data_IF_051627149056
#
_entry.id   IF_051627149056
#
_cell.length_a   1.000
_cell.length_b   1.000
_cell.length_c   1.000
_cell.angle_alpha   90.00
_cell.angle_beta   90.00
_cell.angle_gamma   90.00
#
_symmetry.space_group_name_H-M   'P 1'
#
loop_
_entity.id
_entity.type
_entity.pdbx_description
1 polymer ?
#
# COMPACT_ATOMS: atom_id res chain seq x y z
N UNK A 1 -33.19 10.93 24.78
CA UNK A 1 -31.75 10.79 24.75
C UNK A 1 -31.25 11.11 23.96
N UNK A 2 -30.25 12.47 23.67
CA UNK A 2 -30.12 13.21 22.71
C UNK A 2 -28.75 12.07 21.49
N UNK A 3 -28.83 12.32 20.59
CA UNK A 3 -27.91 11.07 19.77
C UNK A 3 -26.41 11.90 20.26
N UNK A 4 -25.89 12.66 20.17
CA UNK A 4 -24.86 13.39 20.67
C UNK A 4 -24.80 12.92 22.25
N UNK A 5 -25.69 12.75 22.99
CA UNK A 5 -25.25 12.29 24.29
C UNK A 5 -24.95 10.63 23.95
N UNK A 6 -25.69 9.87 23.40
CA UNK A 6 -25.40 8.59 23.50
C UNK A 6 -23.80 8.42 22.85
N UNK A 7 -23.44 9.30 21.56
CA UNK A 7 -22.16 9.37 20.91
C UNK A 7 -21.10 9.71 21.98
N UNK A 8 -20.93 10.93 22.76
CA UNK A 8 -20.01 10.77 24.05
C UNK A 8 -20.29 10.30 24.79
N UNK A 9 -21.18 9.41 25.41
CA UNK A 9 -21.33 8.38 26.41
C UNK A 9 -20.38 6.89 25.57
N UNK A 10 -20.50 6.97 24.15
CA UNK A 10 -19.70 5.63 23.48
C UNK A 10 -18.54 5.60 23.58
N UNK A 11 -17.95 7.33 22.84
CA UNK A 11 -16.44 7.46 22.86
C UNK A 11 -15.60 7.57 23.49
N UNK A 12 -15.76 7.97 25.11
CA UNK A 12 -15.33 8.24 25.84
C UNK A 12 -14.26 9.45 26.08
N UNK A 13 -13.83 9.71 27.05
CA UNK A 13 -13.60 11.14 27.62
C UNK A 13 -12.10 11.09 26.96
N UNK A 14 -12.09 12.17 25.50
CA UNK A 14 -10.43 12.08 25.11
C UNK A 14 -10.64 13.67 25.16
N UNK A 15 -9.49 14.21 25.46
CA UNK A 15 -8.55 15.52 25.89
C UNK A 15 -8.24 16.28 24.25
N UNK A 16 -8.69 17.34 24.96
CA UNK A 16 -8.33 18.07 23.29
C UNK A 16 -6.89 19.23 22.85
N UNK A 17 -6.42 19.14 21.81
CA UNK A 17 -5.77 20.63 21.28
C UNK A 17 -4.65 20.17 20.25
N UNK A 18 -5.28 20.38 18.61
CA UNK A 18 -4.48 21.05 17.77
C UNK A 18 -5.20 20.79 16.50
N UNK A 19 -4.99 21.55 15.69
CA UNK A 19 -5.71 21.55 14.10
C UNK A 19 -6.60 20.05 13.65
N UNK A 20 -7.43 20.16 14.07
CA UNK A 20 -8.72 18.92 13.25
C UNK A 20 -9.01 17.61 13.74
N UNK A 21 -9.26 17.50 14.52
CA UNK A 21 -9.48 16.09 14.99
C UNK A 21 -9.95 14.86 14.05
N UNK A 22 -11.07 15.79 13.59
CA UNK A 22 -11.84 14.59 12.55
C UNK A 22 -11.34 14.79 10.87
N UNK A 23 -10.41 15.62 10.50
CA UNK A 23 -9.59 15.28 9.38
C UNK A 23 -8.51 13.85 9.13
N UNK A 24 -7.80 14.33 10.25
CA UNK A 24 -6.98 13.14 10.81
C UNK A 24 -7.43 11.63 11.02
N UNK A 25 -8.85 11.75 12.21
CA UNK A 25 -9.84 10.83 12.08
C UNK A 25 -10.51 9.78 10.82
N UNK A 26 -10.80 11.12 9.67
CA UNK A 26 -11.24 10.59 8.30
C UNK A 26 -9.81 9.59 7.44
N UNK A 27 -8.83 10.68 7.37
CA UNK A 27 -7.20 9.66 6.83
C UNK A 27 -7.09 8.27 7.63
N UNK A 28 -6.98 8.58 8.97
CA UNK A 28 -6.77 7.39 9.54
C UNK A 28 -7.82 6.57 9.07
N UNK A 29 -9.40 6.42 9.42
CA UNK A 29 -10.02 5.45 9.04
C UNK A 29 -10.10 4.74 7.30
N UNK A 30 -9.69 6.08 6.42
CA UNK A 30 -9.44 5.53 4.87
C UNK A 30 -8.28 4.57 5.32
N UNK A 31 -7.22 4.56 5.62
CA UNK A 31 -6.10 3.74 5.55
C UNK A 31 -6.19 2.61 6.63
N UNK A 32 -6.76 2.64 7.64
CA UNK A 32 -7.35 1.71 8.80
C UNK A 32 -7.74 0.64 7.40
N UNK A 33 -8.73 0.98 6.56
CA UNK A 33 -9.56 0.36 5.34
C UNK A 33 -8.50 -0.59 4.81
N UNK A 34 -7.82 0.32 3.94
CA UNK A 34 -6.88 -0.03 2.98
C UNK A 34 -5.90 -1.35 3.78
N UNK A 35 -5.33 -1.15 5.16
CA UNK A 35 -4.62 -2.15 5.87
C UNK A 35 -5.07 -3.22 6.03
N UNK A 36 -7.18 -2.90 6.59
CA UNK A 36 -7.81 -4.54 6.37
C UNK A 36 -7.73 -5.02 5.59
N UNK A 37 -7.36 -4.93 4.36
CA UNK A 37 -7.07 -5.79 3.09
C UNK A 37 -5.78 -6.00 2.86
N UNK A 38 -4.93 -5.09 3.08
CA UNK A 38 -3.61 -5.77 2.81
C UNK A 38 -3.22 -6.99 3.90
N UNK A 39 -3.98 -6.85 4.95
CA UNK A 39 -4.18 -8.05 6.13
C UNK A 39 -4.38 -9.71 5.60
N UNK A 40 -5.44 -9.72 4.56
CA UNK A 40 -6.04 -10.92 4.25
C UNK A 40 -5.04 -11.61 3.10
N UNK A 41 -4.53 -10.39 2.96
CA UNK A 41 -3.32 -11.05 1.86
C UNK A 41 -1.85 -11.10 2.51
N UNK A 42 -1.20 -12.08 3.02
CA UNK A 42 -0.05 -11.79 3.25
C UNK A 42 1.05 -11.73 2.75
N UNK A 43 1.36 -11.68 1.39
CA UNK A 43 2.12 -11.69 0.57
C UNK A 43 1.98 -10.39 0.13
N UNK A 44 1.12 -9.16 0.36
CA UNK A 44 1.63 -7.94 0.14
C UNK A 44 2.46 -7.26 1.32
N UNK A 45 2.26 -7.50 2.31
CA UNK A 45 3.45 -7.33 3.33
C UNK A 45 4.55 -5.89 3.15
N UNK A 46 3.96 -4.74 3.38
CA UNK A 46 4.32 -3.98 3.01
C UNK A 46 4.04 -2.89 1.95
N UNK A 47 3.32 -3.43 0.94
CA UNK A 47 2.98 -3.25 -0.42
C UNK A 47 2.14 -1.78 -0.21
N UNK A 48 1.51 -1.46 0.38
CA UNK A 48 0.20 -0.31 0.81
C UNK A 48 1.52 0.83 0.67
N UNK A 49 2.69 0.90 1.67
CA UNK A 49 3.55 1.46 1.82
C UNK A 49 4.77 1.72 0.45
N UNK A 50 5.03 0.74 0.12
CA UNK A 50 6.08 0.80 -0.58
C UNK A 50 5.16 1.33 -1.95
N UNK A 51 3.94 1.27 -2.49
CA UNK A 51 3.67 2.03 -3.65
C UNK A 51 2.83 3.45 -3.58
N UNK A 52 3.11 3.58 -2.10
CA UNK A 52 2.85 4.95 -1.60
C UNK A 52 3.68 6.04 -1.87
N UNK A 53 4.95 5.29 -1.65
CA UNK A 53 6.33 5.84 -1.39
C UNK A 53 7.03 6.02 -3.07
N UNK A 54 6.33 5.17 -4.08
CA UNK A 54 7.11 4.73 -5.27
C UNK A 54 5.96 6.38 -5.65
N UNK A 55 4.93 6.41 -6.02
CA UNK A 55 4.19 7.13 -6.24
C UNK A 55 4.62 8.16 -5.96
N UNK A 56 5.08 9.07 -4.39
CA UNK A 56 5.57 10.35 -3.78
C UNK A 56 6.70 10.44 -4.66
N UNK A 57 7.60 9.74 -5.21
CA UNK A 57 8.99 9.91 -6.02
C UNK A 57 8.40 10.18 -6.65
N UNK A 58 7.90 9.62 -7.82
CA UNK A 58 7.25 9.44 -9.49
C UNK A 58 6.36 10.94 -9.47
N UNK A 59 5.69 10.94 -8.38
CA UNK A 59 4.74 12.43 -8.72
C UNK A 59 5.86 14.04 -8.02
N UNK A 60 6.71 13.52 -6.87
CA UNK A 60 8.08 14.94 -6.93
C UNK A 60 8.90 15.01 -8.22
N UNK A 61 9.53 13.90 -8.81
CA UNK A 61 10.03 13.72 -10.07
C UNK A 61 9.39 14.60 -11.35
N UNK A 62 7.82 14.12 -11.32
CA UNK A 62 7.12 14.80 -12.28
C UNK A 62 6.82 16.52 -12.08
N UNK A 63 7.29 16.82 -10.89
CA UNK A 63 6.79 18.29 -10.48
C UNK A 63 5.52 18.91 -10.15
N UNK A 64 4.99 18.08 -9.84
CA UNK A 64 3.81 18.03 -8.95
C UNK A 64 3.45 18.88 -7.73
N UNK A 65 2.88 19.93 -7.58
CA UNK A 65 2.73 20.30 -6.29
C UNK A 65 2.41 19.31 -4.65
N UNK A 66 2.99 20.27 -3.34
CA UNK A 66 3.38 19.23 -2.25
C UNK A 66 2.02 18.34 -1.83
N UNK A 67 0.70 19.26 -2.45
CA UNK A 67 -0.70 18.55 -2.63
C UNK A 67 -0.89 17.70 -3.00
N UNK A 68 -0.53 17.39 -4.73
CA UNK A 68 -1.02 16.65 -5.08
C UNK A 68 -0.17 15.57 -5.42
N UNK A 69 0.98 15.92 -4.71
CA UNK A 69 2.06 14.36 -4.18
C UNK A 69 1.25 13.93 -2.95
N UNK A 70 0.91 14.63 -2.15
CA UNK A 70 0.30 13.62 -1.16
C UNK A 70 -0.84 12.82 -1.91
N UNK A 71 -1.47 13.43 -2.96
CA UNK A 71 -3.09 12.67 -2.79
C UNK A 71 -2.63 11.58 -3.69
N UNK A 72 -1.59 11.63 -4.27
CA UNK A 72 -0.98 10.74 -5.24
C UNK A 72 -0.80 9.50 -4.71
N UNK A 73 0.54 9.79 -3.25
CA UNK A 73 1.26 8.77 -2.73
C UNK A 73 -0.38 8.59 -1.78
N UNK A 74 -1.47 9.07 -1.22
CA UNK A 74 -2.67 8.50 -0.65
C UNK A 74 -3.33 6.81 -1.48
N UNK A 75 -3.20 8.00 -2.75
CA UNK A 75 -3.50 6.73 -3.83
C UNK A 75 -3.42 5.79 -3.97
N UNK A 76 -1.94 5.56 -4.00
CA UNK A 76 -0.85 4.59 -4.14
C UNK A 76 -1.33 3.75 -2.31
N UNK A 77 -1.54 4.29 -1.85
CA UNK A 77 -1.48 3.26 -0.70
C UNK A 77 -2.56 2.41 -0.21
N UNK A 78 -4.51 3.38 -0.92
CA UNK A 78 -5.55 2.69 -0.90
C UNK A 78 -5.86 2.06 -2.17
N UNK A 79 -5.74 1.84 -3.45
CA UNK A 79 -5.60 1.48 -4.20
C UNK A 79 -6.83 -0.06 -4.71
N UNK A 80 -5.62 -0.90 -4.27
CA UNK A 80 -6.52 -2.43 -3.36
C UNK A 80 -7.74 -2.37 -2.79
N UNK A 81 -8.15 -1.28 -2.38
CA UNK A 81 -9.84 -1.45 -1.03
C UNK A 81 -10.70 -2.46 -1.74
N UNK A 82 -10.68 -2.63 -2.91
CA UNK A 82 -11.64 -3.51 -3.23
C UNK A 82 -11.43 -5.33 -3.19
N UNK A 83 -10.61 -5.37 -2.81
CA UNK A 83 -9.67 -6.47 -2.62
C UNK A 83 -10.53 -7.15 -1.48
N UNK A 84 -10.88 -6.41 -0.43
CA UNK A 84 -12.26 -7.27 0.32
C UNK A 84 -13.01 -7.85 -0.14
N UNK A 85 -13.53 -7.61 -1.41
CA UNK A 85 -14.53 -8.25 -2.56
C UNK A 85 -14.14 -9.87 -2.59
N UNK A 86 -12.98 -10.28 -2.97
CA UNK A 86 -12.18 -11.21 -3.32
C UNK A 86 -12.26 -11.87 -2.67
N UNK A 87 -13.09 -13.59 -3.08
CA UNK A 87 -12.86 -14.89 -2.16
C UNK A 87 -11.69 -14.80 -2.29
N UNK A 88 -11.24 -15.63 -0.56
CA UNK A 88 -10.01 -16.15 -0.04
C UNK A 88 -9.28 -17.00 -0.93
N UNK A 89 -10.50 -17.91 -1.46
CA UNK A 89 -9.64 -18.78 -2.50
C UNK A 89 -8.97 -18.90 -3.89
N UNK A 90 -9.17 -17.55 -3.97
CA UNK A 90 -8.98 -16.61 -5.78
C UNK A 90 -7.51 -15.84 -5.08
N UNK A 91 -7.96 -15.06 -4.13
CA UNK A 91 -6.95 -14.60 -3.24
C UNK A 91 -5.43 -14.38 -2.90
N UNK A 92 -5.70 -16.03 -1.91
CA UNK A 92 -4.53 -16.70 -1.29
C UNK A 92 -3.89 -17.37 -2.29
N UNK A 93 -4.41 -17.69 -3.95
CA UNK A 93 -3.76 -19.24 -4.75
C UNK A 93 -2.48 -19.07 -4.74
N UNK A 94 -1.37 -20.11 -4.01
CA UNK A 94 -0.19 -20.33 -4.53
C UNK A 94 0.35 -20.43 -5.67
N UNK A 95 -0.55 -20.04 -6.48
CA UNK A 95 -0.20 -20.64 -7.91
C UNK A 95 -0.94 -19.73 -9.13
N UNK A 96 -0.90 -20.00 -10.72
CA UNK A 96 -1.27 -19.14 -11.79
C UNK A 96 -2.80 -19.46 -11.85
N UNK A 97 -3.34 -18.28 -11.79
CA UNK A 97 -4.99 -17.95 -11.72
C UNK A 97 -5.50 -18.59 -13.03
N UNK A 98 -6.90 -19.04 -13.25
CA UNK A 98 -7.27 -19.55 -14.21
C UNK A 98 -7.58 -17.68 -15.02
N UNK A 99 -8.56 -17.94 -16.08
CA UNK A 99 -9.10 -16.96 -16.79
C UNK A 99 -9.95 -16.42 -15.95
N UNK A 100 -11.08 -17.22 -15.09
CA UNK A 100 -11.90 -17.22 -14.76
C UNK A 100 -11.61 -16.72 -13.14
N UNK A 101 -11.18 -17.13 -13.03
CA UNK A 101 -10.04 -16.61 -11.42
C UNK A 101 -10.14 -15.50 -11.61
N UNK A 102 -9.05 -14.97 -12.90
CA UNK A 102 -8.39 -13.57 -12.92
C UNK A 102 -9.65 -12.48 -13.27
N UNK A 103 -10.63 -13.24 -13.98
CA UNK A 103 -11.98 -12.16 -14.28
C UNK A 103 -12.34 -11.72 -12.71
N UNK A 104 -12.68 -12.75 -11.71
CA UNK A 104 -13.27 -12.48 -10.83
C UNK A 104 -11.95 -11.20 -10.05
N UNK A 105 -10.75 -11.55 -10.04
CA UNK A 105 -10.02 -10.22 -9.24
C UNK A 105 -10.10 -9.29 -10.14
N UNK A 106 -10.22 -8.95 -11.58
CA UNK A 106 -10.49 -8.01 -12.45
C UNK A 106 -11.78 -7.04 -11.87
N UNK A 107 -12.20 -7.51 -11.22
CA UNK A 107 -13.69 -7.02 -10.23
C UNK A 107 -13.32 -5.95 -9.38
N UNK A 108 -12.20 -6.18 -8.37
CA UNK A 108 -11.97 -5.44 -7.56
C UNK A 108 -11.81 -3.62 -7.86
N UNK A 109 -11.27 -3.21 -8.79
CA UNK A 109 -11.17 -1.60 -8.85
C UNK A 109 -12.74 -1.03 -8.59
N UNK A 110 -13.84 -2.33 -9.55
CA UNK A 110 -15.12 -1.64 -8.99
C UNK A 110 -15.80 -1.69 -8.14
N UNK A 111 -15.37 -2.76 -7.51
CA UNK A 111 -15.73 -2.74 -5.68
C UNK A 111 -15.51 -1.79 -4.63
N UNK A 112 -14.02 -1.68 -4.79
CA UNK A 112 -13.18 -0.14 -4.20
C UNK A 112 -14.00 0.98 -4.42
N UNK A 113 -14.17 1.20 -5.52
CA UNK A 113 -15.59 2.51 -6.18
C UNK A 113 -16.77 2.48 -5.48
N UNK A 114 -17.34 1.46 -5.33
CA UNK A 114 -18.78 1.43 -4.81
C UNK A 114 -18.44 1.17 -3.27
N UNK A 115 -17.65 0.74 -2.72
CA UNK A 115 -17.27 1.07 -1.15
C UNK A 115 -17.06 1.86 -0.70
N UNK A 116 -15.81 2.43 -1.40
CA UNK A 116 -15.19 4.07 -0.86
C UNK A 116 -16.28 5.23 -1.50
N UNK A 117 -17.38 5.34 -1.94
CA UNK A 117 -18.49 6.15 -2.58
C UNK A 117 -19.01 6.89 -0.95
N UNK A 118 -19.22 6.45 -0.04
CA UNK A 118 -19.38 6.65 1.41
C UNK A 118 -18.76 7.37 2.46
N UNK A 119 -17.48 7.17 2.02
CA UNK A 119 -16.30 7.90 2.42
C UNK A 119 -16.15 9.31 2.19
N UNK A 120 -15.77 10.42 3.26
CA UNK A 120 -15.88 11.50 3.25
C UNK A 120 -14.78 12.17 2.15
N UNK A 121 -13.84 11.02 1.99
CA UNK A 121 -12.58 11.28 1.35
C UNK A 121 -12.73 10.73 -0.07
N UNK A 122 -14.00 10.09 -0.29
CA UNK A 122 -13.40 9.10 -2.03
C UNK A 122 -13.13 9.80 -3.12
N UNK A 123 -13.30 10.74 -3.42
CA UNK A 123 -13.45 12.05 -4.22
C UNK A 123 -11.78 12.47 -4.69
N UNK A 124 -10.97 11.92 -3.71
CA UNK A 124 -9.40 12.84 -3.59
C UNK A 124 -8.65 11.34 -3.99
N UNK A 125 -9.41 9.95 -3.76
CA UNK A 125 -8.69 9.01 -4.50
C UNK A 125 -9.38 7.88 -5.15
N UNK A 126 -10.83 7.96 -5.38
CA UNK A 126 -11.52 7.16 -6.48
C UNK A 126 -11.09 6.81 -7.52
N UNK A 127 -9.97 7.59 -8.53
CA UNK A 127 -9.26 7.35 -9.55
C UNK A 127 -8.58 6.30 -9.38
N UNK A 128 -7.34 6.27 -8.47
CA UNK A 128 -6.65 5.57 -8.16
C UNK A 128 -7.22 4.23 -7.76
N UNK A 129 -8.34 3.96 -7.02
CA UNK A 129 -8.88 3.03 -6.72
C UNK A 129 -9.81 1.82 -7.72
N UNK A 130 -10.26 2.89 -8.50
CA UNK A 130 -11.05 2.20 -9.92
C UNK A 130 -10.28 2.18 -11.32
N UNK A 131 -8.86 2.89 -11.68
CA UNK A 131 -8.69 3.32 -12.83
C UNK A 131 -7.85 2.75 -12.61
N UNK A 132 -6.95 2.35 -11.71
CA UNK A 132 -4.94 1.74 -11.86
C UNK A 132 -4.68 0.70 -12.86
N UNK A 133 -5.60 -0.23 -13.39
CA UNK A 133 -5.30 -0.73 -14.26
C UNK A 133 -6.22 -0.67 -15.55
N UNK A 134 -6.50 1.15 -15.59
CA UNK A 134 -6.14 1.02 -17.02
C UNK A 134 -5.13 1.44 -18.17
N UNK A 135 -4.99 0.93 -19.26
CA UNK A 135 -3.75 1.31 -19.95
C UNK A 135 -3.86 2.05 -20.91
N UNK A 136 -2.69 2.70 -21.70
CA UNK A 136 -2.89 3.67 -22.22
C UNK A 136 -3.43 3.11 -24.02
N UNK A 137 -3.32 2.10 -24.15
CA UNK A 137 -3.75 1.19 -25.56
C UNK A 137 -5.28 0.86 -25.34
N UNK A 138 -5.88 1.28 -24.36
CA UNK A 138 -7.40 0.65 -24.09
C UNK A 138 -7.81 -1.10 -23.58
N UNK A 139 -6.79 -1.86 -23.16
CA UNK A 139 -6.64 -3.12 -23.15
C UNK A 139 -7.00 -3.23 -21.62
N UNK A 140 -6.84 -1.70 -21.03
CA UNK A 140 -7.00 -1.94 -19.44
C UNK A 140 -8.34 -2.17 -19.18
N UNK A 141 -8.32 -2.23 -17.65
CA UNK A 141 -10.42 -2.07 -16.80
C UNK A 141 -10.12 -1.54 -15.55
N UNK A 142 -11.13 -1.35 -15.33
CA UNK A 142 -12.99 -1.58 -15.84
C UNK A 142 -13.60 -0.90 -16.97
N UNK A 143 -12.88 0.19 -17.05
CA UNK A 143 -13.92 0.91 -18.22
C UNK A 143 -13.44 0.59 -19.90
N UNK A 144 -11.70 0.41 -20.01
CA UNK A 144 -10.96 0.25 -21.41
C UNK A 144 -10.72 1.81 -21.61
N UNK A 145 -10.12 2.48 -21.04
CA UNK A 145 -10.36 4.33 -21.56
C UNK A 145 -8.64 4.21 -21.83
N UNK A 146 -8.63 4.91 -22.69
CA UNK A 146 -7.06 5.56 -23.55
C UNK A 146 -6.18 6.76 -22.58
N UNK A 147 -4.87 6.81 -23.11
CA UNK A 147 -3.93 7.20 -22.26
C UNK A 147 -4.52 8.82 -22.13
N UNK A 148 -5.35 9.30 -22.78
CA UNK A 148 -5.95 10.90 -22.87
C UNK A 148 -7.45 10.82 -21.90
N UNK A 149 -7.92 9.87 -21.54
CA UNK A 149 -8.81 10.01 -20.40
C UNK A 149 -8.51 8.71 -19.32
N UNK A 150 -7.21 8.33 -19.13
CA UNK A 150 -6.46 8.03 -18.06
C UNK A 150 -6.30 9.26 -16.81
N UNK A 151 -6.76 9.78 -15.63
CA UNK A 151 -6.64 10.89 -14.80
C UNK A 151 -4.63 10.22 -14.22
N UNK A 152 -4.12 11.14 -14.28
CA UNK A 152 -2.73 11.17 -14.13
C UNK A 152 -2.62 10.64 -13.11
N UNK A 153 -3.44 10.34 -11.81
CA UNK A 153 -3.00 10.15 -9.85
C UNK A 153 -3.48 8.51 -10.91
N UNK A 154 -4.25 7.33 -11.58
CA UNK A 154 -4.17 6.39 -11.86
C UNK A 154 -3.20 5.59 -12.82
N UNK A 155 -2.58 6.32 -13.38
CA UNK A 155 -1.49 6.29 -14.59
C UNK A 155 -0.33 6.29 -13.52
N UNK A 156 -0.12 7.17 -12.87
CA UNK A 156 1.49 7.01 -11.81
C UNK A 156 0.72 5.57 -10.44
N UNK A 157 -0.26 5.37 -10.40
CA UNK A 157 -0.45 4.64 -9.13
C UNK A 157 -0.07 2.92 -9.89
N UNK A 158 -0.90 3.02 -11.20
CA UNK A 158 -0.54 1.48 -12.09
C UNK A 158 0.82 1.09 -12.35
N UNK A 159 1.79 2.52 -12.75
CA UNK A 159 3.30 2.26 -12.92
C UNK A 159 3.82 1.43 -11.81
N UNK A 160 3.50 1.88 -10.63
CA UNK A 160 4.51 1.80 -9.05
C UNK A 160 3.44 0.48 -8.25
N UNK A 161 2.26 0.50 -8.75
CA UNK A 161 2.29 -1.01 -8.20
C UNK A 161 2.49 -2.04 -9.51
N UNK A 162 2.93 -2.13 -10.57
CA UNK A 162 3.12 -3.09 -11.50
C UNK A 162 4.77 -3.38 -11.30
N UNK A 163 5.06 -2.10 -11.07
CA UNK A 163 6.67 -2.24 -10.48
C UNK A 163 7.00 -2.73 -8.92
N UNK A 164 6.23 -3.03 -8.04
CA UNK A 164 6.26 -3.34 -6.91
C UNK A 164 5.63 -4.40 -7.22
N UNK A 165 5.03 -4.90 -7.92
CA UNK A 165 4.33 -6.43 -8.07
C UNK A 165 5.37 -6.94 -8.42
N UNK A 166 6.31 -7.07 -9.62
CA UNK A 166 7.36 -7.32 -10.21
C UNK A 166 8.54 -7.29 -9.66
N UNK A 167 9.02 -6.66 -8.89
CA UNK A 167 10.20 -6.73 -7.41
C UNK A 167 10.08 -7.05 -6.97
N UNK A 168 8.48 -7.42 -6.13
CA UNK A 168 8.17 -8.32 -4.94
C UNK A 168 7.88 -9.66 -5.18
N UNK A 169 8.83 -10.41 -4.14
CA UNK A 169 8.35 -12.08 -4.00
C UNK A 169 7.57 -12.86 -3.66
N UNK A 170 6.44 -13.73 -4.41
CA UNK A 170 5.05 -14.13 -3.73
C UNK A 170 5.84 -15.69 -3.60
N UNK A 171 4.50 -16.38 -3.61
CA UNK A 171 5.35 -17.91 -3.00
C UNK A 171 5.56 -19.11 -4.54
N UNK A 172 5.08 -18.23 -5.36
CA UNK A 172 5.41 -19.18 -6.49
C UNK A 172 6.00 -18.46 -7.63
N UNK A 173 6.71 -16.90 -7.18
CA UNK A 173 7.60 -16.37 -8.41
C UNK A 173 8.50 -15.62 -7.08
N UNK A 174 10.36 -15.50 -7.44
CA UNK A 174 10.96 -14.81 -6.90
C UNK A 174 10.79 -13.12 -7.29
N UNK A 175 10.81 -12.19 -7.24
CA UNK A 175 11.11 -11.04 -7.60
C UNK A 175 12.01 -10.61 -8.07
N UNK A 176 11.77 -10.24 -9.64
CA UNK A 176 12.81 -9.42 -10.50
C UNK A 176 13.40 -8.68 -10.39
N UNK A 177 15.33 -8.49 -10.76
CA UNK A 177 15.46 -7.38 -10.86
C UNK A 177 15.07 -6.13 -10.67
N UNK A 178 15.69 -4.98 -10.48
CA UNK A 178 14.80 -3.47 -10.43
C UNK A 178 15.16 -3.40 -11.86
N UNK A 179 16.46 -3.72 -12.50
CA UNK A 179 16.81 -3.09 -14.03
C UNK A 179 16.36 -4.01 -14.76
N UNK A 180 15.52 -5.42 -14.45
CA UNK A 180 14.59 -6.19 -15.03
C UNK A 180 13.05 -5.45 -15.32
N UNK A 181 12.85 -4.94 -14.30
CA UNK A 181 11.40 -4.29 -14.08
C UNK A 181 11.26 -2.85 -14.59
N UNK A 182 12.18 -2.24 -14.30
CA UNK A 182 12.28 -0.82 -15.57
C UNK A 182 12.93 -1.27 -17.22
N UNK A 183 13.39 -2.53 -17.36
CA UNK A 183 13.71 -2.58 -18.58
C UNK A 183 12.08 -3.06 -19.41
N UNK A 184 11.04 -4.00 -18.25
CA UNK A 184 9.45 -4.02 -18.99
C UNK A 184 8.53 -2.63 -18.73
N UNK A 185 9.14 -2.08 -18.08
CA UNK A 185 8.10 -0.64 -18.01
C UNK A 185 8.15 -0.22 -19.35
N UNK A 186 10.03 -0.09 -19.66
CA UNK A 186 10.20 0.52 -20.77
C UNK A 186 9.88 -0.30 -22.29
N UNK A 187 9.70 -1.05 -22.35
CA UNK A 187 9.41 -1.79 -23.29
C UNK A 187 7.39 -1.49 -23.66
N UNK A 188 6.86 -1.45 -22.46
CA UNK A 188 5.42 -1.21 -22.52
C UNK A 188 4.63 0.28 -22.37
N UNK A 189 5.85 0.96 -22.27
CA UNK A 189 5.39 2.50 -22.96
C UNK A 189 4.56 3.58 -23.83
N UNK A 190 3.25 3.56 -23.73
CA UNK A 190 2.20 4.37 -24.53
C UNK A 190 1.51 2.80 -25.09
N UNK A 191 1.60 1.78 -24.21
CA UNK A 191 0.74 0.57 -24.33
C UNK A 191 -0.15 0.20 -22.60
N UNK A 192 0.80 -0.43 -21.90
CA UNK A 192 0.46 -0.45 -20.82
C UNK A 192 0.31 0.87 -19.69
N UNK A 193 1.57 0.87 -19.93
CA UNK A 193 1.89 2.56 -19.33
C UNK A 193 2.04 3.86 -19.80
N UNK A 194 1.93 4.97 -19.62
CA UNK A 194 1.41 6.77 -19.55
C UNK A 194 3.04 6.55 -19.70
N UNK A 195 3.61 6.78 -21.35
CA UNK A 195 4.17 6.88 -21.66
C UNK A 195 5.59 8.26 -21.12
N UNK A 196 4.78 9.65 -20.90
CA UNK A 196 5.26 10.56 -19.74
C UNK A 196 5.72 9.96 -18.24
N UNK A 197 4.74 9.46 -17.82
CA UNK A 197 5.65 9.26 -16.38
C UNK A 197 6.09 7.80 -16.41
N UNK A 198 5.79 6.68 -16.95
CA UNK A 198 6.88 5.67 -17.00
C UNK A 198 8.26 6.08 -17.27
N UNK A 199 8.52 6.91 -18.07
CA UNK A 199 9.84 7.48 -18.54
C UNK A 199 10.84 7.97 -17.13
N UNK A 200 10.00 9.08 -16.37
CA UNK A 200 10.17 9.52 -15.47
C UNK A 200 10.42 8.33 -14.51
N UNK A 201 9.49 7.41 -13.85
CA UNK A 201 9.83 6.47 -13.55
C UNK A 201 10.95 5.38 -13.53
N UNK A 202 11.44 5.47 -14.76
CA UNK A 202 12.87 4.84 -15.41
C UNK A 202 14.15 5.40 -15.02
N UNK A 203 13.97 6.64 -14.97
CA UNK A 203 15.14 8.26 -14.34
C UNK A 203 15.23 7.62 -12.82
N UNK A 204 14.33 6.89 -11.63
CA UNK A 204 14.34 6.89 -10.29
C UNK A 204 15.03 5.58 -10.26
N UNK A 205 15.36 4.80 -11.27
CA UNK A 205 16.42 3.62 -11.29
C UNK A 205 17.57 3.96 -10.85
N UNK A 206 18.32 5.20 -10.72
CA UNK A 206 19.54 5.34 -10.54
C UNK A 206 19.76 5.06 -9.23
N UNK A 207 21.21 4.69 -9.15
CA UNK A 207 21.64 4.00 -7.84
C UNK A 207 20.91 5.02 -6.60
N UNK A 208 20.06 3.48 -5.32
CA UNK A 208 20.25 4.35 -4.01
C UNK A 208 18.97 5.46 -4.00
N UNK A 209 18.17 5.12 -4.89
CA UNK A 209 16.44 5.72 -4.94
C UNK A 209 15.57 5.13 -4.76
N UNK A 210 15.30 4.04 -5.36
CA UNK A 210 13.98 3.07 -5.26
C UNK A 210 14.60 2.22 -4.50
N UNK A 211 16.43 1.35 -4.00
CA UNK A 211 16.84 0.66 -2.76
C UNK A 211 16.02 0.39 -1.62
N UNK A 212 16.01 1.67 -1.20
CA UNK A 212 15.27 1.80 0.46
C UNK A 212 13.74 1.56 0.49
N UNK A 213 12.99 1.32 -0.43
CA UNK A 213 11.62 0.82 -0.60
C UNK A 213 11.44 -0.33 -1.00
N UNK A 214 11.98 -0.99 -1.91
CA UNK A 214 12.04 -2.27 -2.56
C UNK A 214 12.50 -3.22 -1.64
N UNK A 215 11.07 -4.18 -1.05
CA UNK A 215 11.70 -5.17 -0.84
C UNK A 215 11.81 -4.48 1.16
N UNK A 216 10.89 -3.61 1.49
CA UNK A 216 10.56 -3.02 2.73
C UNK A 216 9.37 -2.99 3.18
N UNK A 217 9.03 -3.08 4.26
CA UNK A 217 7.70 -3.02 5.40
C UNK A 217 7.61 -1.40 5.19
N UNK A 218 8.41 -0.77 6.33
CA UNK A 218 8.54 0.92 6.31
C UNK A 218 10.10 1.11 6.05
N UNK A 219 10.25 2.19 6.32
CA UNK A 219 11.36 3.43 6.24
C UNK A 219 12.62 2.18 7.17
N UNK A 220 13.28 2.21 6.08
CA UNK A 220 14.63 0.89 6.80
C UNK A 220 13.91 -0.11 7.74
N UNK A 221 13.03 -0.49 7.28
CA UNK A 221 12.63 -2.46 7.99
C UNK A 221 12.55 -2.85 6.58
N UNK A 222 13.49 -3.86 6.19
CA UNK A 222 13.27 -4.62 5.49
C UNK A 222 12.50 -5.73 5.54
N UNK A 223 11.67 -6.29 4.54
CA UNK A 223 10.85 -7.36 4.61
C UNK A 223 11.95 -8.61 5.15
N UNK A 224 11.50 -9.88 5.79
CA UNK A 224 11.77 -10.89 5.62
C UNK A 224 11.73 -12.54 5.38
N UNK A 225 12.17 -13.51 5.15
CA UNK A 225 12.68 -14.78 4.68
C UNK A 225 11.76 -15.59 5.54
N UNK A 226 10.57 -16.08 5.39
CA UNK A 226 10.45 -17.03 6.13
C UNK A 226 11.17 -18.36 5.33
N UNK A 227 11.95 -19.22 6.17
CA UNK A 227 12.63 -20.36 5.63
C UNK A 227 11.56 -21.38 5.22
N UNK A 228 10.03 -21.05 5.42
CA UNK A 228 9.49 -22.18 5.04
C UNK A 228 8.54 -21.77 3.36
N UNK A 229 8.10 -20.68 3.53
CA UNK A 229 7.31 -20.52 2.05
C UNK A 229 7.42 -19.04 1.26
N UNK A 230 8.75 -18.42 2.06
CA UNK A 230 9.33 -16.88 1.33
C UNK A 230 9.03 -15.76 2.07
N UNK A 231 9.89 -14.72 1.07
CA UNK A 231 9.65 -13.51 1.94
C UNK A 231 8.38 -13.02 2.43
N UNK A 232 8.26 -12.93 3.74
CA UNK A 232 6.14 -12.97 3.85
C UNK A 232 6.16 -12.76 5.42
N UNK A 233 7.50 -12.40 5.78
CA UNK A 233 7.95 -12.03 7.46
C UNK A 233 7.86 -10.48 7.63
N UNK A 234 6.75 -9.97 8.10
CA UNK A 234 6.60 -8.22 8.19
C UNK A 234 6.96 -8.01 9.49
N UNK A 235 7.80 -7.21 9.36
CA UNK A 235 8.15 -6.25 10.74
C UNK A 235 8.06 -4.99 10.68
N UNK A 236 7.46 -4.99 12.34
CA UNK A 236 6.78 -3.19 12.25
C UNK A 236 8.19 -2.69 13.21
N UNK A 237 7.48 -1.62 12.87
CA UNK A 237 8.54 -0.47 13.94
C UNK A 237 8.62 -0.66 15.40
N UNK A 238 7.77 -1.27 15.87
CA UNK A 238 7.35 -1.62 17.25
C UNK A 238 8.02 -2.48 17.55
N UNK A 239 8.92 -3.40 16.43
CA UNK A 239 9.49 -4.62 17.22
C UNK A 239 10.40 -4.66 18.05
N UNK A 240 10.83 -5.69 18.74
CA UNK A 240 12.43 -5.40 19.39
C UNK A 240 13.17 -7.04 19.24
N UNK A 241 14.05 -7.09 19.95
CA UNK A 241 15.07 -8.39 20.06
C UNK A 241 14.16 -9.15 21.20
N UNK A 242 13.56 -10.57 21.12
CA UNK A 242 13.04 -11.09 21.88
C UNK A 242 11.98 -11.00 21.92
N UNK A 243 10.82 -10.53 20.62
CA UNK A 243 9.65 -10.33 20.52
C UNK A 243 9.57 -11.95 19.23
N UNK A 244 8.56 -12.43 19.66
CA UNK A 244 7.89 -13.33 18.56
C UNK A 244 6.81 -12.79 17.48
N UNK A 245 7.57 -13.42 16.15
CA UNK A 245 6.93 -13.25 14.79
C UNK A 245 6.38 -14.49 13.77
N UNK A 246 5.28 -13.97 13.30
CA UNK A 246 4.53 -15.14 12.56
C UNK A 246 4.50 -14.72 11.08
N UNK A 247 4.44 -16.13 10.20
CA UNK A 247 4.86 -15.62 8.84
C UNK A 247 3.11 -16.40 8.85
N UNK A 248 2.53 -14.83 8.01
CA UNK A 248 0.88 -14.74 7.68
C UNK A 248 0.78 -15.99 6.61
N UNK A 249 1.85 -16.35 6.31
CA UNK A 249 0.92 -17.78 4.89
C UNK A 249 1.04 -18.93 5.98
N UNK A 250 2.35 -19.75 6.68
CA UNK A 250 2.37 -20.91 6.79
C UNK A 250 2.62 -20.87 8.28
N UNK A 251 2.40 -19.84 9.07
CA UNK A 251 2.64 -19.59 10.29
C UNK A 251 3.34 -20.25 11.64
N UNK A 252 4.35 -20.45 10.54
CA UNK A 252 6.02 -20.45 11.58
C UNK A 252 6.22 -19.09 12.07
N UNK A 253 6.28 -19.49 13.54
CA UNK A 253 7.01 -18.92 14.42
C UNK A 253 8.64 -18.78 14.58
N UNK A 254 8.80 -17.42 14.68
CA UNK A 254 10.42 -16.84 14.52
C UNK A 254 11.00 -16.00 15.80
N UNK A 255 11.20 -16.19 16.61
CA UNK A 255 11.96 -15.43 17.38
C UNK A 255 13.18 -14.37 16.85
N UNK A 256 12.81 -13.11 17.25
CA UNK A 256 13.73 -11.58 16.70
C UNK A 256 15.04 -11.61 17.75
N UNK A 257 16.15 -11.63 16.53
CA UNK A 257 17.24 -11.44 17.31
C UNK A 257 18.09 -10.25 16.87
N UNK A 258 18.70 -9.66 17.78
CA UNK A 258 19.54 -8.13 17.19
C UNK A 258 21.20 -8.95 17.42
N UNK A 259 21.99 -8.96 16.32
CA UNK A 259 22.99 -9.19 16.34
C UNK A 259 24.08 -8.23 17.18
N UNK A 260 23.85 -7.16 16.85
CA UNK A 260 24.65 -5.76 17.11
C UNK A 260 23.70 -4.70 17.51
N UNK A 261 23.68 -3.94 18.35
CA UNK A 261 22.66 -2.97 18.57
C UNK A 261 22.70 -1.80 17.38
N UNK A 262 23.22 -1.83 16.55
CA UNK A 262 22.95 -1.19 15.42
C UNK A 262 22.66 -2.05 14.25
N UNK A 263 22.22 -3.21 14.28
CA UNK A 263 21.67 -4.43 13.27
C UNK A 263 20.75 -4.36 13.10
N UNK A 264 19.92 -4.46 12.17
CA UNK A 264 18.83 -5.34 11.74
C UNK A 264 18.29 -6.41 12.56
N UNK A 265 16.86 -6.48 12.37
CA UNK A 265 16.42 -7.90 13.86
C UNK A 265 16.08 -9.07 12.63
N UNK A 266 17.14 -9.79 12.94
CA UNK A 266 16.85 -11.19 12.08
C UNK A 266 16.23 -12.03 12.77
N UNK A 267 15.89 -13.10 11.60
CA UNK A 267 14.76 -14.00 12.11
C UNK A 267 15.30 -15.56 12.35
N UNK A 268 15.07 -16.47 13.64
CA UNK A 268 15.79 -17.12 14.03
C UNK A 268 14.37 -18.47 13.91
N UNK A 269 14.32 -19.32 13.84
CA UNK A 269 13.14 -20.16 13.45
C UNK A 269 13.09 -21.27 14.51
N UNK A 270 11.74 -20.98 15.40
CA UNK A 270 11.54 -21.87 16.64
C UNK A 270 11.36 -23.22 16.55
N UNK A 271 11.11 -23.23 15.56
CA UNK A 271 10.50 -25.04 14.95
C UNK A 271 9.17 -25.14 15.32
N UNK A 272 8.53 -24.39 15.76
CA UNK A 272 6.82 -24.00 16.37
C UNK A 272 5.88 -23.39 15.43
N UNK A 273 4.68 -23.15 15.44
CA UNK A 273 3.90 -22.47 15.04
C UNK A 273 3.13 -21.32 15.70
N UNK A 274 2.56 -20.58 15.49
CA UNK A 274 1.58 -19.89 15.93
C UNK A 274 0.31 -19.93 16.38
N UNK A 275 -0.40 -19.75 17.34
CA UNK A 275 -1.99 -20.14 17.61
C UNK A 275 -2.75 -19.19 16.69
N UNK A 276 -4.11 -19.65 16.50
CA UNK A 276 -5.11 -19.04 16.16
C UNK A 276 -4.92 -17.37 16.48
N UNK A 277 -4.69 -16.92 17.40
CA UNK A 277 -4.47 -15.71 17.91
C UNK A 277 -3.25 -14.66 17.89
N UNK A 278 -2.07 -15.87 17.62
CA UNK A 278 -1.05 -14.90 17.07
C UNK A 278 -1.26 -14.51 15.56
N UNK A 279 -1.59 -15.47 15.16
CA UNK A 279 -1.39 -15.56 13.36
C UNK A 279 -2.90 -14.29 13.10
N UNK A 280 -3.83 -13.53 13.66
CA UNK A 280 -4.49 -13.27 13.66
C UNK A 280 -3.74 -11.48 13.13
N UNK A 281 -4.65 -11.17 11.90
CA UNK A 281 -4.26 -9.85 11.41
C UNK A 281 -4.38 -8.56 12.59
N UNK A 282 -3.09 -8.05 12.59
CA UNK A 282 -2.90 -6.56 13.41
C UNK A 282 -2.89 -5.24 12.79
N UNK A 283 -3.66 -4.50 12.79
CA UNK A 283 -2.99 -3.02 12.20
C UNK A 283 -1.52 -2.38 12.49
N UNK A 284 -0.96 -1.90 11.69
CA UNK A 284 0.18 -1.42 12.10
C UNK A 284 -0.33 0.51 12.19
N UNK A 285 -0.83 0.52 13.42
CA UNK A 285 -1.47 1.82 13.76
C UNK A 285 -0.22 2.73 14.02
N UNK A 286 0.79 2.36 14.35
CA UNK A 286 2.27 3.10 14.28
C UNK A 286 2.18 3.89 12.86
N UNK A 287 2.35 2.86 11.81
CA UNK A 287 2.81 3.42 10.46
C UNK A 287 1.69 4.27 10.05
N UNK A 288 0.36 3.90 10.76
CA UNK A 288 -0.71 4.96 10.09
C UNK A 288 -0.86 6.22 10.71
N UNK A 289 -0.19 6.22 11.73
CA UNK A 289 -0.20 7.41 12.49
C UNK A 289 0.57 8.09 12.55
N UNK A 290 2.11 7.47 12.22
CA UNK A 290 3.03 8.37 11.34
C UNK A 290 2.80 8.86 9.88
N UNK A 291 2.13 8.04 9.11
CA UNK A 291 1.81 8.70 7.65
C UNK A 291 0.90 9.83 7.47
N UNK A 292 -0.13 9.53 8.29
CA UNK A 292 -0.94 10.85 8.95
C UNK A 292 -0.27 12.05 9.07
N UNK A 293 0.32 12.09 10.37
CA UNK A 293 1.26 13.32 10.97
C UNK A 293 2.27 13.68 9.97
N UNK A 294 2.95 12.81 9.29
CA UNK A 294 4.51 13.43 8.37
C UNK A 294 3.98 13.17 7.35
N UNK A 295 3.36 12.77 6.21
CA UNK A 295 2.79 12.59 4.86
C UNK A 295 2.19 13.48 4.33
N UNK A 296 0.80 13.23 5.18
CA UNK A 296 -0.79 13.93 4.54
C UNK A 296 -1.13 14.69 5.60
N UNK A 297 -0.39 15.34 6.55
CA UNK A 297 -1.36 16.40 7.76
C UNK A 297 -0.43 17.71 7.36
N UNK A 298 0.59 17.67 7.15
CA UNK A 298 1.26 18.56 6.78
C UNK A 298 0.88 19.67 5.50
N UNK A 299 0.53 19.28 4.77
CA UNK A 299 0.04 19.71 3.65
C UNK A 299 -1.35 19.83 3.37
N UNK A 300 -1.83 19.28 4.56
CA UNK A 300 -3.58 19.81 4.65
C UNK A 300 -3.49 21.26 5.41
N UNK A 301 -2.52 21.61 6.21
CA UNK A 301 -2.12 23.09 7.02
C UNK A 301 -1.83 24.12 5.80
N UNK A 302 -1.30 23.72 5.28
CA UNK A 302 -0.67 24.82 4.52
C UNK A 302 -2.03 25.77 3.62
N UNK A 303 -3.16 24.74 3.27
CA UNK A 303 -3.79 24.93 2.77
C UNK A 303 -5.17 25.89 3.64
N UNK A 304 -4.83 25.95 5.09
CA UNK A 304 -5.54 26.74 5.60
C UNK A 304 -4.76 27.98 6.12
N UNK A 305 -3.61 28.37 5.79
CA UNK A 305 -2.72 29.63 6.04
C UNK A 305 -2.89 30.12 4.54
N UNK A 306 -3.14 30.00 3.49
CA UNK A 306 -3.14 30.40 2.24
C UNK A 306 -4.50 31.01 1.34
N UNK A 307 -5.62 30.62 1.90
CA UNK A 307 -6.87 31.40 1.76
C UNK A 307 -7.13 32.67 1.83
N UNK A 308 -7.34 33.26 1.00
CA UNK A 308 -7.04 35.00 1.49
C UNK A 308 -8.80 35.52 2.07
N UNK A 309 -9.13 35.98 2.94
CA UNK A 309 -9.90 36.34 3.73
C UNK A 309 -11.33 37.55 2.17
#
# INVERSE_FOLDING_TARGET
MKLNQLIQNLLGARQPAQVSRPEQELLSSLLVMAWVVEARDPYTGGHLWRVAQFCELLAKKAGFAVEEVARIALGGFVHDLGKVGIPDAVLRKPGPLSDEEYAVIKTHPDIGFRLLHAHPLATLVEDAVRLHHEMPDGRGYPLGLKAGEIPHLASIVGICDAFDAMTSTRPYRAGMPQAQALQIIGKNLGSQFDAHFGALFIELGEPGVLSPIIGHTDQGIPLRHCGMCGPTVVLKRAHRAGDHVFCGNCGADYLLLQKTPDSVLELEATGTSGSAKDLSPEADVELIERLVQHQFVPVLREQASSRPH
#
